data_IF_807574825997
#
_entry.id   IF_807574825997
#
_cell.length_a   1.000
_cell.length_b   1.000
_cell.length_c   1.000
_cell.angle_alpha   90.00
_cell.angle_beta   90.00
_cell.angle_gamma   90.00
#
_symmetry.space_group_name_H-M   'P 1'
#
loop_
_entity.id
_entity.type
_entity.pdbx_description
1 polymer ?
#
# COMPACT_ATOMS: atom_id res chain seq x y z
N UNK A 1 11.56 -8.38 12.01
CA UNK A 1 12.11 -8.18 10.43
C UNK A 1 13.69 -8.23 9.87
N UNK A 2 14.02 -8.80 9.02
CA UNK A 2 15.32 -8.67 8.54
C UNK A 2 15.33 -7.20 7.84
N UNK A 3 16.54 -6.20 8.41
CA UNK A 3 16.22 -5.34 7.30
C UNK A 3 17.73 -5.53 5.83
N UNK A 4 17.14 -5.43 4.45
CA UNK A 4 17.90 -5.35 3.74
C UNK A 4 18.13 -4.55 3.12
N UNK A 5 19.62 -4.43 2.61
CA UNK A 5 19.40 -3.06 1.30
C UNK A 5 18.67 -2.99 0.20
N UNK A 6 18.57 -1.77 -0.22
CA UNK A 6 18.06 -1.34 -1.55
C UNK A 6 18.56 -2.37 -2.68
N UNK A 7 17.92 -2.57 -3.60
CA UNK A 7 18.17 -3.17 -4.75
C UNK A 7 19.06 -2.12 -5.85
N UNK A 8 19.59 -2.43 -6.84
CA UNK A 8 20.28 -1.15 -7.47
C UNK A 8 18.78 -1.17 -8.70
N UNK A 9 18.67 -0.11 -9.17
CA UNK A 9 17.24 0.14 -9.96
C UNK A 9 17.49 -0.35 -11.18
N UNK A 10 18.73 -1.02 -11.56
CA UNK A 10 18.75 -1.70 -12.85
C UNK A 10 18.32 -3.39 -12.84
N UNK A 11 17.67 -4.26 -13.20
CA UNK A 11 17.01 -5.61 -12.36
C UNK A 11 17.96 -6.16 -12.89
N UNK A 12 18.47 -7.48 -12.24
CA UNK A 12 19.28 -8.08 -12.18
C UNK A 12 18.27 -9.36 -12.76
N UNK A 13 18.73 -10.49 -13.89
CA UNK A 13 18.44 -11.62 -14.49
C UNK A 13 16.92 -11.39 -14.16
N UNK A 14 16.11 -10.52 -14.05
CA UNK A 14 14.86 -9.84 -14.56
C UNK A 14 14.03 -9.46 -15.76
N UNK A 15 13.89 -10.46 -17.15
CA UNK A 15 13.46 -9.36 -18.26
C UNK A 15 12.05 -8.93 -18.42
N UNK A 16 11.71 -9.22 -17.24
CA UNK A 16 9.90 -8.46 -17.80
C UNK A 16 10.11 -7.01 -17.03
N UNK A 17 11.66 -6.18 -16.62
CA UNK A 17 11.08 -5.35 -16.12
C UNK A 17 12.20 -4.46 -16.41
N UNK A 18 12.17 -2.85 -16.92
CA UNK A 18 12.96 -1.99 -17.72
C UNK A 18 13.89 -1.67 -16.35
N UNK A 19 13.05 -1.45 -15.34
CA UNK A 19 14.20 -0.91 -14.11
C UNK A 19 12.86 -1.22 -12.77
N UNK A 20 13.36 -1.33 -11.66
CA UNK A 20 12.91 -1.72 -10.88
C UNK A 20 11.61 -0.57 -9.83
N UNK A 21 10.40 -1.11 -10.09
CA UNK A 21 9.44 -0.53 -9.61
C UNK A 21 8.50 -0.29 -8.62
N UNK A 22 8.90 -0.94 -7.90
CA UNK A 22 8.61 -1.44 -6.35
C UNK A 22 9.00 -2.72 -5.62
N UNK A 23 8.80 -2.22 -4.05
CA UNK A 23 9.70 -3.21 -2.80
C UNK A 23 9.45 -4.49 -3.37
N UNK A 24 8.37 -5.16 -3.61
CA UNK A 24 8.47 -6.43 -4.14
C UNK A 24 9.15 -7.04 -5.21
N UNK A 25 9.22 -6.05 -6.16
CA UNK A 25 9.63 -6.91 -7.71
C UNK A 25 11.24 -7.09 -7.51
N UNK A 26 11.86 -6.71 -6.16
CA UNK A 26 13.09 -7.43 -6.07
C UNK A 26 13.05 -8.78 -5.19
N UNK A 27 12.27 -8.85 -4.40
CA UNK A 27 11.70 -10.42 -3.69
C UNK A 27 10.64 -11.47 -4.52
N UNK A 28 10.88 -11.37 -5.98
CA UNK A 28 9.79 -12.17 -6.63
C UNK A 28 10.00 -13.73 -6.33
N UNK A 29 11.89 -13.64 -6.28
CA UNK A 29 11.92 -15.49 -5.88
C UNK A 29 11.74 -15.94 -4.28
N UNK A 30 11.22 -15.47 -3.50
CA UNK A 30 10.99 -15.77 -2.62
C UNK A 30 9.39 -15.74 -2.37
N UNK A 31 8.13 -15.14 -3.10
CA UNK A 31 6.95 -15.48 -3.21
C UNK A 31 6.98 -16.43 -4.17
N UNK A 32 7.49 -16.97 -4.71
CA UNK A 32 7.13 -18.15 -5.82
C UNK A 32 7.66 -19.10 -5.50
N UNK A 33 8.65 -19.39 -4.35
CA UNK A 33 9.11 -20.43 -3.88
C UNK A 33 10.48 -20.95 -4.21
N UNK A 34 10.90 -20.26 -5.17
CA UNK A 34 12.63 -20.73 -6.02
C UNK A 34 13.53 -20.74 -4.92
N UNK A 35 12.91 -19.37 -4.06
CA UNK A 35 14.32 -19.40 -2.75
C UNK A 35 14.03 -19.39 -1.43
N UNK A 36 14.18 -19.78 -0.60
CA UNK A 36 13.72 -19.98 0.92
C UNK A 36 14.42 -18.81 1.53
N UNK A 37 13.80 -17.50 1.95
CA UNK A 37 14.43 -16.87 2.39
C UNK A 37 15.32 -17.07 4.24
N UNK A 38 16.22 -16.83 4.84
CA UNK A 38 17.42 -16.45 5.62
C UNK A 38 16.09 -16.41 7.09
N UNK A 39 15.42 -15.28 6.72
CA UNK A 39 14.24 -14.76 7.69
C UNK A 39 13.16 -14.16 6.36
N UNK A 40 11.69 -15.16 7.27
CA UNK A 40 10.32 -15.13 6.51
C UNK A 40 10.08 -13.78 6.72
N UNK A 41 10.54 -12.60 7.38
CA UNK A 41 10.36 -11.46 7.85
C UNK A 41 11.13 -10.55 7.26
N UNK A 42 10.63 -9.91 6.58
CA UNK A 42 12.06 -8.47 4.99
C UNK A 42 11.86 -7.47 5.47
N UNK A 43 12.43 -6.16 5.87
CA UNK A 43 12.07 -4.84 5.56
C UNK A 43 13.02 -4.11 4.73
N UNK A 44 12.59 -3.25 3.56
CA UNK A 44 13.36 -2.70 3.29
C UNK A 44 12.85 -1.24 3.31
N UNK A 45 14.06 -0.19 2.61
CA UNK A 45 13.63 0.64 1.52
C UNK A 45 13.90 0.76 0.66
N UNK A 46 13.56 0.35 -0.50
CA UNK A 46 13.62 0.14 -2.10
C UNK A 46 13.68 1.45 -3.15
N UNK A 47 14.51 1.81 -3.75
CA UNK A 47 14.45 2.65 -4.92
C UNK A 47 14.06 2.12 -5.74
N UNK A 48 13.07 3.14 -6.44
CA UNK A 48 11.55 2.83 -7.05
C UNK A 48 11.96 3.88 -7.97
N UNK A 49 11.50 3.41 -9.59
CA UNK A 49 10.97 4.05 -10.86
C UNK A 49 9.64 3.89 -11.12
N UNK A 50 8.89 4.79 -11.23
CA UNK A 50 7.92 4.95 -11.86
C UNK A 50 7.72 5.61 -12.96
N UNK A 51 7.14 5.63 -14.36
CA UNK A 51 6.74 6.51 -15.10
C UNK A 51 5.76 6.55 -15.75
N UNK A 52 4.96 5.95 -15.93
CA UNK A 52 3.18 6.26 -16.15
C UNK A 52 2.35 6.76 -15.77
N UNK A 53 2.96 7.31 -14.54
CA UNK A 53 2.37 8.87 -14.24
C UNK A 53 3.35 9.95 -14.23
N UNK A 54 4.10 10.08 -15.45
CA UNK A 54 5.22 10.99 -15.69
C UNK A 54 4.51 12.54 -15.60
N UNK A 55 3.60 12.34 -16.00
CA UNK A 55 2.56 13.92 -16.76
C UNK A 55 1.84 14.36 -15.55
N UNK A 56 1.42 13.54 -14.44
CA UNK A 56 1.09 14.08 -13.13
C UNK A 56 2.13 14.37 -12.18
N UNK A 57 3.86 14.54 -12.38
CA UNK A 57 4.65 14.96 -11.27
C UNK A 57 4.68 16.32 -12.06
N UNK A 58 4.91 17.08 -10.24
CA UNK A 58 4.80 18.09 -10.34
C UNK A 58 3.45 18.93 -10.27
N UNK A 59 2.32 18.45 -9.99
CA UNK A 59 0.69 18.94 -10.46
C UNK A 59 0.13 18.39 -9.49
N UNK A 60 0.38 16.90 -9.18
CA UNK A 60 -0.30 16.90 -7.63
C UNK A 60 1.14 16.13 -6.80
N UNK A 61 0.57 16.58 -5.41
CA UNK A 61 1.42 15.80 -4.59
C UNK A 61 1.84 14.58 -3.89
N UNK A 62 1.33 13.74 -4.89
CA UNK A 62 1.58 12.07 -4.42
C UNK A 62 2.59 11.89 -5.55
N UNK A 63 2.67 12.23 -7.19
CA UNK A 63 3.41 11.63 -8.33
C UNK A 63 4.73 12.05 -8.03
N UNK A 64 5.46 10.97 -8.19
CA UNK A 64 7.29 11.28 -8.68
C UNK A 64 7.61 10.42 -9.44
N UNK A 65 8.79 10.24 -10.30
CA UNK A 65 9.29 9.75 -10.63
C UNK A 65 10.39 8.58 -10.37
N UNK A 66 10.97 8.85 -9.07
CA UNK A 66 11.83 8.50 -8.31
C UNK A 66 11.66 8.50 -6.80
N UNK A 67 11.54 7.25 -6.30
CA UNK A 67 10.71 7.43 -4.75
C UNK A 67 11.63 5.88 -3.80
N UNK A 68 11.38 6.46 -2.52
CA UNK A 68 12.06 5.15 -1.98
C UNK A 68 10.38 4.45 -1.43
N UNK A 69 10.23 3.23 -2.13
CA UNK A 69 9.00 2.49 -1.50
C UNK A 69 9.61 2.01 0.21
N UNK A 70 9.14 2.48 1.15
CA UNK A 70 9.26 1.27 2.31
C UNK A 70 8.62 0.41 2.50
N UNK A 71 9.08 -0.64 2.74
CA UNK A 71 8.32 -2.42 2.57
C UNK A 71 8.61 -2.53 3.95
N UNK A 72 7.28 -3.69 4.40
CA UNK A 72 7.53 -5.05 4.90
C UNK A 72 7.18 -6.58 4.15
N UNK A 73 7.52 -7.43 4.40
CA UNK A 73 7.33 -8.19 3.41
C UNK A 73 6.67 -9.74 4.21
N UNK A 74 6.19 -10.56 4.07
CA UNK A 74 5.76 -11.63 5.24
C UNK A 74 5.74 -13.12 4.08
N UNK A 75 7.01 -13.72 4.03
CA UNK A 75 7.11 -14.78 3.24
C UNK A 75 6.57 -16.11 3.65
N UNK A 76 4.97 -16.12 3.86
CA UNK A 76 4.27 -17.75 4.91
C UNK A 76 4.78 -17.54 6.25
N UNK A 77 4.34 -16.16 6.52
CA UNK A 77 4.87 -15.79 8.16
C UNK A 77 3.53 -15.55 8.70
N UNK A 78 3.40 -13.81 8.78
CA UNK A 78 2.21 -13.46 9.31
C UNK A 78 1.14 -13.06 7.83
N UNK A 79 0.04 -12.38 7.94
CA UNK A 79 -0.63 -12.00 6.94
C UNK A 79 -1.84 -10.54 7.34
N UNK A 80 -3.12 -10.87 6.53
CA UNK A 80 -4.41 -9.85 6.94
C UNK A 80 -4.40 -9.57 8.24
N UNK A 81 -4.69 -10.31 9.00
CA UNK A 81 -4.81 -9.94 10.88
C UNK A 81 -3.63 -9.18 11.28
N UNK A 82 -2.32 -10.04 11.39
CA UNK A 82 -1.22 -9.08 11.95
C UNK A 82 -0.89 -8.03 11.58
N UNK A 83 -0.87 -7.90 10.38
CA UNK A 83 -0.55 -7.12 8.79
C UNK A 83 -1.35 -5.92 9.21
N UNK A 84 -2.57 -5.48 9.04
CA UNK A 84 -3.52 -4.69 9.61
C UNK A 84 -3.39 -4.21 10.96
N UNK A 85 -3.23 -5.10 12.38
CA UNK A 85 -3.23 -4.59 13.68
C UNK A 85 -1.92 -3.92 13.39
N UNK A 86 -0.80 -4.18 12.97
CA UNK A 86 0.64 -3.87 13.15
C UNK A 86 0.63 -2.58 12.52
N UNK A 87 -0.13 -2.34 10.99
CA UNK A 87 -0.21 -1.06 10.38
C UNK A 87 -0.82 0.13 11.25
N UNK A 88 -2.36 -0.47 11.55
CA UNK A 88 -2.86 0.46 12.80
C UNK A 88 -2.65 1.18 14.05
N UNK A 89 -1.29 -0.36 14.63
CA UNK A 89 -0.77 0.37 16.05
C UNK A 89 0.39 1.13 15.00
N UNK A 90 1.06 1.55 14.69
CA UNK A 90 2.18 2.48 13.96
C UNK A 90 1.59 3.36 13.49
N UNK A 91 0.26 3.40 13.01
CA UNK A 91 -0.28 4.61 12.68
C UNK A 91 -0.78 5.68 13.93
N UNK A 92 -1.10 4.91 14.28
CA UNK A 92 -2.21 5.90 15.95
C UNK A 92 -1.25 5.47 17.16
N UNK A 93 -1.17 5.00 17.15
CA UNK A 93 0.20 4.16 18.82
C UNK A 93 1.18 5.66 18.99
N UNK A 94 0.70 6.24 20.12
CA UNK A 94 1.43 7.53 20.72
C UNK A 94 2.77 7.59 20.61
N UNK A 95 3.51 6.04 20.89
CA UNK A 95 4.62 5.87 20.60
C UNK A 95 5.37 5.79 18.92
N UNK A 96 4.53 5.75 18.52
CA UNK A 96 4.64 5.76 17.17
C UNK A 96 4.28 7.03 16.34
N UNK A 97 3.45 6.91 15.48
CA UNK A 97 3.19 8.09 14.25
C UNK A 97 2.14 9.38 14.79
N UNK A 98 1.44 8.62 16.01
CA UNK A 98 0.17 9.05 16.40
C UNK A 98 -0.76 10.06 15.96
N UNK A 99 -1.17 9.43 14.36
CA UNK A 99 -2.29 10.08 13.70
C UNK A 99 -3.75 9.90 14.34
N UNK A 100 -4.03 11.03 13.92
CA UNK A 100 -5.31 11.05 14.29
C UNK A 100 -6.32 9.75 13.89
N UNK A 101 -7.02 9.24 14.75
CA UNK A 101 -7.49 7.82 13.82
C UNK A 101 -8.91 8.22 13.56
N UNK A 102 -9.64 9.41 13.75
CA UNK A 102 -11.21 10.09 12.46
C UNK A 102 -10.29 10.39 11.24
N UNK A 103 -9.04 11.13 11.16
CA UNK A 103 -8.79 11.11 10.00
C UNK A 103 -8.14 9.70 9.11
N UNK A 104 -8.38 9.09 9.57
CA UNK A 104 -8.07 7.63 8.62
C UNK A 104 -8.64 6.85 7.71
N UNK A 105 -8.80 6.18 6.41
CA UNK A 105 -9.39 5.78 5.72
C UNK A 105 -8.99 4.63 5.15
N UNK A 106 -10.06 3.53 5.24
CA UNK A 106 -9.84 2.34 4.28
C UNK A 106 -10.17 1.84 3.00
N UNK A 107 -9.31 1.50 1.93
CA UNK A 107 -10.31 1.01 0.80
C UNK A 107 -10.23 -0.48 1.02
N UNK A 108 -11.25 -1.49 0.58
CA UNK A 108 -10.88 -2.86 0.50
C UNK A 108 -11.81 -3.46 -0.87
N UNK A 109 -10.60 -4.47 -1.30
CA UNK A 109 -11.74 -5.09 -2.17
C UNK A 109 -12.85 -5.83 -1.73
N UNK A 110 -14.31 -5.63 -2.35
CA UNK A 110 -15.74 -5.62 -2.14
C UNK A 110 -15.99 -7.43 -1.66
N UNK A 111 -15.37 -7.76 -2.27
CA UNK A 111 -15.06 -9.61 -2.07
C UNK A 111 -13.64 -10.01 -0.72
N UNK A 112 -13.33 -9.49 -0.79
CA UNK A 112 -12.09 -9.19 0.48
C UNK A 112 -12.79 -9.41 2.13
N UNK A 113 -14.03 -9.95 1.99
CA UNK A 113 -14.84 -10.03 3.37
C UNK A 113 -14.08 -10.36 4.68
N UNK A 114 -13.00 -11.00 4.57
CA UNK A 114 -12.12 -10.94 5.91
C UNK A 114 -11.22 -9.56 6.51
N UNK A 115 -10.52 -8.73 5.55
CA UNK A 115 -9.94 -7.88 5.44
C UNK A 115 -10.99 -7.06 5.98
N UNK A 116 -12.28 -6.64 5.65
CA UNK A 116 -13.32 -5.50 6.04
C UNK A 116 -13.56 -6.31 7.10
N UNK A 117 -13.93 -7.00 7.78
CA UNK A 117 -14.22 -7.59 9.10
C UNK A 117 -13.26 -7.53 10.10
N UNK A 118 -12.06 -7.54 10.05
CA UNK A 118 -10.90 -7.21 10.61
C UNK A 118 -10.83 -5.74 11.19
N UNK A 119 -11.24 -5.07 10.09
CA UNK A 119 -10.92 -3.40 9.86
C UNK A 119 -12.26 -3.26 10.72
N UNK A 120 -13.54 -3.57 10.58
CA UNK A 120 -14.20 -3.70 11.67
C UNK A 120 -14.74 -3.64 12.82
N UNK A 121 -14.51 -5.20 13.15
CA UNK A 121 -15.01 -5.93 14.26
C UNK A 121 -13.54 -5.82 14.95
N UNK A 122 -12.25 -5.84 15.00
CA UNK A 122 -11.10 -5.88 15.23
C UNK A 122 -10.53 -4.58 15.94
N UNK A 123 -10.68 -3.95 14.75
CA UNK A 123 -9.56 -2.82 15.02
C UNK A 123 -10.79 -1.54 15.42
N UNK A 124 -11.96 -1.94 14.97
CA UNK A 124 -12.93 -1.13 15.06
C UNK A 124 -13.08 0.67 14.69
N UNK A 125 -12.37 0.10 13.62
CA UNK A 125 -12.78 1.30 12.60
C UNK A 125 -14.44 0.92 12.02
N UNK A 126 -14.97 3.05 11.98
CA UNK A 126 -15.94 3.04 11.92
C UNK A 126 -16.84 2.67 10.66
N UNK A 127 -17.97 2.19 9.92
CA UNK A 127 -18.28 1.55 8.74
C UNK A 127 -17.84 2.53 7.75
N UNK A 128 -18.13 4.07 7.92
CA UNK A 128 -18.22 5.52 6.94
C UNK A 128 -16.53 5.52 6.94
N UNK A 129 -15.89 5.22 7.57
CA UNK A 129 -14.40 5.04 7.13
C UNK A 129 -13.82 3.86 6.32
N UNK A 130 -14.27 2.85 6.18
CA UNK A 130 -14.09 1.30 5.26
C UNK A 130 -14.72 1.66 3.52
N UNK A 131 -14.25 2.13 2.52
CA UNK A 131 -14.88 2.01 2.02
C UNK A 131 -14.10 0.85 0.61
N UNK A 132 -15.68 0.32 -0.25
CA UNK A 132 -15.13 -0.21 -1.31
C UNK A 132 -15.17 -0.28 -2.16
N UNK A 133 -13.43 -0.42 -2.88
CA UNK A 133 -13.15 -0.14 -4.19
C UNK A 133 -12.15 -1.67 -4.94
N UNK A 134 -13.24 -1.23 -5.77
CA UNK A 134 -12.90 -2.42 -7.01
C UNK A 134 -11.39 -2.81 -7.42
N UNK A 135 -10.95 -2.04 -7.87
CA UNK A 135 -9.78 -1.54 -8.04
C UNK A 135 -8.46 -2.23 -6.77
N UNK A 136 -8.99 -2.56 -6.11
CA UNK A 136 -8.21 -2.95 -4.48
C UNK A 136 -8.08 -4.23 -4.64
N UNK A 137 -7.72 -4.85 -5.98
CA UNK A 137 -7.61 -6.08 -6.97
C UNK A 137 -6.06 -6.14 -7.53
N UNK A 138 -5.23 -6.91 -6.96
CA UNK A 138 -3.55 -6.29 -8.20
C UNK A 138 -3.89 -7.74 -8.87
N UNK A 139 -2.94 -7.41 -9.93
CA UNK A 139 -2.75 -8.45 -10.73
C UNK A 139 -1.83 -8.52 -11.43
N UNK A 140 -0.92 -9.65 -11.83
CA UNK A 140 0.15 -9.26 -13.19
C UNK A 140 0.03 -10.18 -14.08
N UNK A 141 -0.66 -10.58 -14.18
CA UNK A 141 -0.80 -11.65 -15.55
C UNK A 141 -0.80 -12.77 -14.97
N UNK A 142 0.66 -13.60 -15.34
CA UNK A 142 1.21 -15.00 -15.27
C UNK A 142 1.45 -14.70 -13.68
N UNK A 143 1.04 -15.26 -12.69
CA UNK A 143 1.86 -15.05 -11.31
C UNK A 143 1.10 -14.69 -10.25
N UNK A 144 1.20 -14.47 -9.25
CA UNK A 144 0.66 -13.99 -8.24
C UNK A 144 -0.40 -12.93 -8.25
N UNK A 145 -1.59 -12.96 -7.56
CA UNK A 145 -2.21 -12.01 -7.89
C UNK A 145 -3.58 -11.67 -6.16
N UNK A 146 -4.02 -11.08 -6.07
CA UNK A 146 -4.47 -10.91 -4.85
C UNK A 146 -5.32 -9.82 -4.83
N UNK A 147 -6.06 -9.33 -3.22
CA UNK A 147 -6.93 -8.15 -3.22
C UNK A 147 -5.83 -7.49 -1.97
N UNK A 148 -6.02 -6.19 -2.18
CA UNK A 148 -5.30 -5.09 -0.85
C UNK A 148 -6.17 -4.40 -0.13
N UNK A 149 -5.66 -3.80 0.75
CA UNK A 149 -6.20 -2.39 1.35
C UNK A 149 -5.47 -1.55 1.21
N UNK A 150 -6.14 -0.02 1.25
CA UNK A 150 -5.72 1.33 1.23
C UNK A 150 -5.57 2.02 2.03
N UNK A 151 -4.56 2.58 2.71
CA UNK A 151 -5.07 3.27 4.18
C UNK A 151 -4.45 5.08 3.52
N UNK A 152 -5.87 6.11 3.90
CA UNK A 152 -5.69 7.39 3.45
C UNK A 152 -5.59 7.95 4.40
N UNK A 153 -5.31 9.10 4.64
CA UNK A 153 -5.07 10.32 5.20
C UNK A 153 -5.81 11.12 4.91
N UNK A 154 -6.87 11.69 5.17
CA UNK A 154 -7.75 12.76 5.16
C UNK A 154 -6.90 14.29 6.05
N UNK A 155 -6.37 14.93 4.37
CA UNK A 155 -5.76 15.88 5.06
C UNK A 155 -6.72 17.57 5.11
N UNK A 156 -7.63 17.08 5.06
CA UNK A 156 -8.71 18.47 5.49
C UNK A 156 -9.36 18.89 3.97
N UNK A 157 -10.72 19.88 4.07
CA UNK A 157 -11.41 19.81 2.62
C UNK A 157 -10.76 21.13 2.19
N UNK A 158 -9.23 21.86 2.58
CA UNK A 158 -8.97 22.98 2.25
C UNK A 158 -7.92 22.13 1.25
N UNK A 159 -7.87 20.89 1.24
CA UNK A 159 -6.92 19.98 -0.07
C UNK A 159 -8.05 19.50 -1.07
N UNK A 160 -9.41 19.93 -1.30
CA UNK A 160 -10.06 19.01 -2.03
C UNK A 160 -9.84 20.70 -3.58
N UNK A 161 -9.71 19.49 -4.36
CA UNK A 161 -9.03 19.95 -5.57
C UNK A 161 -10.05 19.58 -6.70
N UNK A 162 -11.06 19.40 -6.42
CA UNK A 162 -12.54 18.94 -7.35
C UNK A 162 -13.62 19.15 -6.57
N UNK A 163 -14.41 19.30 -7.45
CA UNK A 163 -15.94 19.74 -6.74
C UNK A 163 -16.61 18.91 -6.22
N UNK A 164 -17.37 19.41 -4.68
CA UNK A 164 -17.89 18.75 -3.37
C UNK A 164 -18.50 17.27 -3.93
N UNK A 165 -19.73 17.69 -5.12
CA UNK A 165 -20.24 16.62 -5.61
C UNK A 165 -19.74 15.80 -6.76
N UNK A 166 -18.18 16.04 -7.06
CA UNK A 166 -17.84 14.89 -7.66
C UNK A 166 -17.44 13.44 -7.32
N UNK A 167 -18.11 12.59 -7.60
CA UNK A 167 -18.16 10.63 -8.07
C UNK A 167 -16.68 11.02 -7.02
N UNK A 168 -15.60 11.34 -7.57
CA UNK A 168 -14.09 11.15 -7.17
C UNK A 168 -13.93 11.54 -5.86
N UNK A 169 -14.50 12.08 -5.43
CA UNK A 169 -14.27 12.40 -3.75
C UNK A 169 -14.61 12.14 -2.94
N UNK A 170 -14.18 10.70 -2.33
CA UNK A 170 -13.90 10.08 -1.97
C UNK A 170 -12.36 9.24 -1.36
N UNK A 171 -12.47 8.79 -0.28
CA UNK A 171 -10.85 8.20 0.01
C UNK A 171 -10.55 6.68 -1.19
N UNK A 172 -9.42 7.02 -2.54
CA UNK A 172 -9.22 6.63 -3.29
C UNK A 172 -9.46 6.55 -4.73
N UNK A 173 -10.27 7.78 -4.26
CA UNK A 173 -10.69 8.66 -5.34
C UNK A 173 -9.54 9.36 -6.18
N UNK A 174 -9.80 10.13 -7.35
CA UNK A 174 -8.82 11.16 -7.91
C UNK A 174 -9.26 12.26 -7.22
N UNK A 175 -8.56 12.54 -6.31
CA UNK A 175 -8.61 14.23 -5.45
C UNK A 175 -6.90 13.88 -4.67
N UNK A 176 -6.90 15.49 -3.78
CA UNK A 176 -6.04 15.98 -3.05
C UNK A 176 -6.50 15.69 -1.66
N UNK A 177 -7.59 15.14 -1.20
CA UNK A 177 -7.82 15.63 0.31
C UNK A 177 -7.46 14.51 0.99
N UNK A 178 -7.89 13.13 0.03
CA UNK A 178 -7.56 11.67 0.68
C UNK A 178 -6.21 11.28 -0.15
N UNK A 179 -4.97 11.22 0.88
CA UNK A 179 -3.58 10.86 0.76
C UNK A 179 -3.34 9.51 0.88
N UNK A 180 -3.12 8.57 -0.01
CA UNK A 180 -2.66 7.27 0.28
C UNK A 180 -1.32 7.15 0.96
N UNK A 181 -1.33 6.88 2.06
CA UNK A 181 0.27 6.80 2.65
C UNK A 181 0.45 5.16 3.02
N UNK A 182 -0.30 4.38 3.15
CA UNK A 182 -0.33 2.90 2.81
C UNK A 182 -0.53 1.84 2.13
N UNK A 183 -0.14 1.26 1.06
CA UNK A 183 -1.01 0.21 0.59
C UNK A 183 -0.64 -1.64 1.16
N UNK A 184 -1.89 -2.12 1.75
CA UNK A 184 -1.02 -3.46 2.53
C UNK A 184 -1.72 -4.29 1.46
N UNK A 185 -1.10 -5.35 0.76
CA UNK A 185 -1.11 -6.05 -0.21
C UNK A 185 -1.20 -7.64 -0.02
N UNK A 186 -1.94 -8.60 -0.32
CA UNK A 186 -2.55 -9.42 0.51
C UNK A 186 -2.10 -10.71 -0.78
#
# INVERSE_FOLDING_TARGET
ALPISSASLVPVNDPTLLWINSGVATLKKYFDGSVVPENPRITNAQKSIRTNDIENVGKTARHHTMFEMLGNFSIGDYFKNEAIHWAWEFLTGAEWLAFDPEKLYVTVYPKDTEAKRIWRDEVGLSEDHIIDVEDNFWDIGAGPSGPDTEIFYDRGEEFLDIPEDDPENYPGGENERYLEIWNLVF
#
